data_IF_844890151400
#
_entry.id   IF_844890151400
#
_cell.length_a   1.000
_cell.length_b   1.000
_cell.length_c   1.000
_cell.angle_alpha   90.00
_cell.angle_beta   90.00
_cell.angle_gamma   90.00
#
_symmetry.space_group_name_H-M   'P 1'
#
loop_
_entity.id
_entity.type
_entity.pdbx_description
1 polymer ?
#
# COMPACT_ATOMS: atom_id res chain seq x y z
N UNK A 1 -21.80 20.62 -1.58
CA UNK A 1 -21.41 21.18 -0.04
C UNK A 1 -20.34 22.00 -0.32
N UNK A 2 -19.94 23.31 -0.62
CA UNK A 2 -18.92 23.78 -0.83
C UNK A 2 -17.95 23.69 -0.38
N UNK A 3 -16.71 23.54 -1.42
CA UNK A 3 -15.23 23.25 -1.01
C UNK A 3 -14.62 24.49 0.15
N UNK A 4 -13.92 24.23 1.14
CA UNK A 4 -12.95 25.53 1.99
C UNK A 4 -12.20 25.95 1.13
N UNK A 5 -12.16 26.84 0.13
CA UNK A 5 -11.53 27.61 -0.64
C UNK A 5 -11.05 26.66 -1.76
N UNK A 6 -11.90 25.63 -2.29
CA UNK A 6 -12.11 25.09 -3.66
C UNK A 6 -11.09 23.72 -3.27
N UNK A 7 -10.31 23.56 -1.90
CA UNK A 7 -9.44 22.71 -1.96
C UNK A 7 -10.15 21.08 -1.04
N UNK A 8 -9.77 20.34 -1.96
CA UNK A 8 -10.34 18.67 -1.30
C UNK A 8 -9.87 18.61 0.22
N UNK A 9 -10.77 18.29 0.94
CA UNK A 9 -10.31 17.62 2.41
C UNK A 9 -9.99 15.87 2.44
N UNK A 10 -9.13 16.23 2.99
CA UNK A 10 -8.54 14.79 2.75
C UNK A 10 -8.05 13.84 4.21
N UNK A 11 -8.50 12.29 4.20
CA UNK A 11 -7.83 12.40 5.97
C UNK A 11 -6.60 10.94 5.32
N UNK A 12 -5.77 11.36 6.01
CA UNK A 12 -4.80 10.45 5.56
C UNK A 12 -4.83 9.68 6.41
N UNK A 13 -4.82 8.51 6.75
CA UNK A 13 -4.68 7.60 7.88
C UNK A 13 -3.32 6.46 7.64
N UNK A 14 -2.27 6.86 8.57
CA UNK A 14 -1.07 5.98 8.67
C UNK A 14 -0.06 6.87 7.93
N UNK A 15 0.42 8.07 8.17
CA UNK A 15 1.70 8.79 7.65
C UNK A 15 3.05 8.15 8.17
N UNK A 16 3.45 6.21 7.98
CA UNK A 16 4.73 6.38 7.45
C UNK A 16 5.54 6.65 6.37
N UNK A 17 6.73 5.91 5.57
CA UNK A 17 6.19 6.20 4.28
C UNK A 17 5.84 6.37 3.08
N UNK A 18 4.99 5.95 2.77
CA UNK A 18 3.79 6.09 2.07
C UNK A 18 2.76 7.01 2.05
N UNK A 19 2.24 6.52 2.91
CA UNK A 19 1.45 7.86 3.40
C UNK A 19 1.76 9.04 4.06
N UNK A 20 3.07 9.15 4.40
CA UNK A 20 3.90 11.21 4.25
C UNK A 20 4.38 11.83 3.05
N UNK A 21 4.52 10.71 2.22
CA UNK A 21 4.82 11.23 0.39
C UNK A 21 3.38 11.32 0.18
N UNK A 22 2.78 10.39 0.53
CA UNK A 22 1.15 11.01 -0.02
C UNK A 22 0.49 12.53 0.50
N UNK A 23 1.09 12.11 1.66
CA UNK A 23 0.36 13.71 2.28
C UNK A 23 1.27 14.89 1.71
N UNK A 24 2.76 14.93 1.72
CA UNK A 24 3.63 15.95 0.97
C UNK A 24 2.41 16.07 -0.24
N UNK A 25 2.32 14.77 -1.31
CA UNK A 25 2.34 15.18 -3.00
C UNK A 25 0.91 16.01 -3.00
N UNK A 26 -0.32 15.68 -2.02
CA UNK A 26 -1.85 16.08 -1.96
C UNK A 26 -1.23 17.65 -1.53
N UNK A 27 -0.60 17.99 -0.57
CA UNK A 27 -0.17 19.38 -0.05
C UNK A 27 0.51 20.26 -0.75
N UNK A 28 1.69 19.92 -1.76
CA UNK A 28 2.55 20.64 -2.71
C UNK A 28 1.36 20.63 -3.80
N UNK A 29 0.35 20.15 -4.25
CA UNK A 29 -0.02 20.08 -5.20
C UNK A 29 -1.33 21.66 -5.18
N UNK A 30 -1.38 21.76 -4.23
CA UNK A 30 -2.03 23.13 -3.50
C UNK A 30 -3.37 23.17 -3.46
N UNK A 31 -4.17 22.03 -4.28
CA UNK A 31 -5.53 21.24 -4.64
C UNK A 31 -5.91 20.67 -3.52
N UNK A 32 -5.52 20.15 -2.49
CA UNK A 32 -5.70 19.71 -0.86
C UNK A 32 -5.36 20.38 0.30
N UNK A 33 -6.32 20.23 1.56
CA UNK A 33 -6.13 20.16 2.63
C UNK A 33 -5.68 18.89 3.30
N UNK A 34 -4.84 17.88 3.97
CA UNK A 34 -4.53 17.20 4.55
C UNK A 34 -4.32 16.92 5.93
N UNK A 35 -5.36 16.08 6.65
CA UNK A 35 -5.38 16.30 7.76
C UNK A 35 -4.87 14.35 8.29
N UNK A 36 -3.66 14.57 8.60
CA UNK A 36 -2.88 13.42 9.19
C UNK A 36 -2.85 13.03 10.27
N UNK A 37 -3.42 11.14 10.13
CA UNK A 37 -3.45 10.51 11.05
C UNK A 37 -2.33 10.22 11.79
N UNK A 38 -1.36 10.66 12.98
CA UNK A 38 0.10 9.74 13.00
C UNK A 38 0.11 9.05 14.53
N UNK A 39 0.39 7.68 14.95
CA UNK A 39 0.44 7.32 15.75
C UNK A 39 2.36 7.59 16.61
N UNK A 40 3.44 6.99 16.04
CA UNK A 40 4.80 6.20 16.46
C UNK A 40 5.30 7.73 16.47
N UNK A 41 4.83 8.76 15.55
CA UNK A 41 5.79 9.99 15.17
C UNK A 41 5.02 10.87 15.03
N UNK A 42 3.77 11.12 15.94
CA UNK A 42 2.43 12.60 16.00
C UNK A 42 3.71 13.32 16.68
N UNK A 43 4.19 13.12 18.08
CA UNK A 43 4.98 14.23 19.34
C UNK A 43 6.00 14.92 18.52
N UNK A 44 6.74 14.23 17.51
CA UNK A 44 7.87 15.01 16.78
C UNK A 44 7.64 15.04 15.80
N UNK A 45 6.30 15.34 14.85
CA UNK A 45 5.86 15.38 14.06
C UNK A 45 5.30 16.96 14.06
N UNK A 46 4.40 16.91 15.28
CA UNK A 46 3.58 18.06 15.76
C UNK A 46 4.70 19.29 16.39
N UNK A 47 5.72 19.17 16.72
CA UNK A 47 6.67 19.77 17.06
C UNK A 47 8.05 19.99 16.25
N UNK A 48 8.09 19.33 15.27
CA UNK A 48 9.27 19.57 14.80
C UNK A 48 8.41 19.79 12.75
N UNK A 49 7.91 19.37 12.86
CA UNK A 49 7.32 18.63 11.69
C UNK A 49 8.19 17.56 11.03
N UNK A 50 8.14 16.60 9.71
CA UNK A 50 8.78 15.93 9.08
C UNK A 50 10.16 16.32 8.57
N UNK A 51 10.87 15.25 8.40
CA UNK A 51 11.85 15.54 7.73
C UNK A 51 12.01 14.78 6.59
N UNK A 52 11.94 14.99 5.42
CA UNK A 52 11.72 13.91 3.69
C UNK A 52 12.95 13.84 3.27
N UNK A 53 14.08 13.05 3.07
CA UNK A 53 14.98 13.21 2.60
C UNK A 53 14.47 12.53 0.22
N UNK A 54 14.13 13.06 -0.27
CA UNK A 54 13.08 12.63 -1.38
C UNK A 54 13.82 12.82 -2.37
N UNK A 55 14.04 11.50 -3.15
CA UNK A 55 14.36 11.74 -4.55
C UNK A 55 13.26 12.58 -5.30
N UNK A 56 12.35 12.55 -5.46
CA UNK A 56 11.58 13.91 -6.23
C UNK A 56 11.61 15.06 -5.84
N UNK A 57 11.65 15.41 -4.50
CA UNK A 57 11.28 16.34 -3.69
C UNK A 57 12.73 17.40 -2.96
N UNK A 58 13.66 16.58 -2.91
CA UNK A 58 15.06 17.31 -2.23
C UNK A 58 14.92 16.81 -1.22
N UNK A 59 15.63 17.65 -0.01
CA UNK A 59 15.29 17.96 1.15
C UNK A 59 14.34 18.64 1.35
N UNK A 60 13.40 18.23 2.19
CA UNK A 60 12.36 18.85 3.03
C UNK A 60 12.12 18.90 4.55
N UNK A 61 12.94 20.08 4.75
CA UNK A 61 12.23 20.27 6.85
C UNK A 61 11.26 20.97 7.07
N UNK A 62 11.33 20.16 8.33
CA UNK A 62 9.44 20.36 8.64
C UNK A 62 8.20 20.72 8.32
N UNK A 63 8.48 19.92 7.26
CA UNK A 63 6.78 19.38 6.84
C UNK A 63 6.14 19.13 7.15
N UNK A 64 4.36 19.93 7.42
CA UNK A 64 3.33 19.67 8.23
C UNK A 64 2.61 19.51 7.36
N UNK A 65 1.43 18.32 7.17
CA UNK A 65 0.17 18.59 6.46
C UNK A 65 -0.69 19.68 7.31
N UNK A 66 -2.06 20.16 6.62
CA UNK A 66 -2.66 21.41 7.39
C UNK A 66 -2.95 20.96 8.74
N UNK A 67 -3.48 19.63 8.69
CA UNK A 67 -3.54 19.59 10.70
C UNK A 67 -3.08 18.00 10.48
N UNK A 68 -2.81 17.78 11.79
CA UNK A 68 -1.97 16.71 12.13
C UNK A 68 -2.89 16.05 13.74
N UNK A 69 -3.23 14.86 13.65
CA UNK A 69 -4.20 14.32 14.97
C UNK A 69 -3.31 13.16 15.26
N UNK A 70 -3.64 12.64 16.46
CA UNK A 70 -2.94 11.35 17.15
C UNK A 70 -4.29 10.31 17.23
N UNK A 71 -5.60 10.27 16.52
CA UNK A 71 -6.01 9.80 16.22
C UNK A 71 -7.26 9.50 14.75
N UNK A 72 -8.12 8.90 14.74
CA UNK A 72 -8.74 8.90 13.35
C UNK A 72 -10.28 9.77 14.54
N UNK A 73 -10.71 11.12 13.63
CA UNK A 73 -11.49 12.05 14.15
C UNK A 73 -12.81 11.16 13.79
N UNK A 74 -14.17 11.50 15.04
CA UNK A 74 -15.10 11.13 14.58
C UNK A 74 -16.50 12.73 14.05
N UNK A 75 -16.91 12.18 12.88
CA UNK A 75 -17.30 13.57 12.29
C UNK A 75 -18.95 12.97 12.43
N UNK A 76 -18.78 12.19 13.01
CA UNK A 76 -20.80 11.68 13.76
C UNK A 76 -21.59 13.10 14.20
N UNK A 77 -20.96 13.21 15.75
CA UNK A 77 -21.63 13.95 16.69
C UNK A 77 -21.05 15.62 16.65
N UNK A 78 -19.64 15.59 15.37
CA UNK A 78 -18.96 16.97 15.55
C UNK A 78 -19.25 18.12 14.44
N UNK A 79 -18.56 19.32 14.68
CA UNK A 79 -19.06 20.31 13.95
C UNK A 79 -17.50 20.16 12.59
N UNK A 80 -17.48 18.87 12.77
CA UNK A 80 -15.86 18.78 11.33
C UNK A 80 -16.52 18.11 10.55
N UNK A 81 -16.22 19.04 9.31
CA UNK A 81 -17.08 18.75 8.07
C UNK A 81 -16.62 17.69 7.57
N UNK A 82 -17.51 17.26 6.71
CA UNK A 82 -16.85 15.45 5.98
C UNK A 82 -15.71 15.75 5.49
N UNK A 83 -14.68 14.80 5.28
CA UNK A 83 -13.81 14.09 4.26
C UNK A 83 -14.21 13.62 2.54
N UNK A 84 -13.53 14.76 1.94
CA UNK A 84 -13.95 14.18 0.50
C UNK A 84 -13.04 12.64 0.47
N UNK A 85 -11.91 12.72 0.78
CA UNK A 85 -10.92 11.67 0.45
C UNK A 85 -10.49 11.25 1.80
N UNK A 86 -10.53 9.80 2.05
CA UNK A 86 -9.93 8.93 3.51
C UNK A 86 -9.11 7.78 2.94
N UNK A 87 -8.04 8.34 2.93
CA UNK A 87 -6.66 7.39 2.23
C UNK A 87 -5.98 6.46 3.20
N UNK A 88 -6.26 5.23 3.11
CA UNK A 88 -5.31 4.04 4.28
C UNK A 88 -4.27 4.07 3.43
N UNK A 89 -3.28 4.20 4.70
CA UNK A 89 -1.89 4.52 3.96
C UNK A 89 -1.18 3.19 5.67
N UNK A 90 -2.13 2.70 6.35
CA UNK A 90 -1.39 1.81 7.18
C UNK A 90 -0.90 0.57 6.69
N UNK A 91 -0.12 -0.34 7.49
CA UNK A 91 0.28 -1.40 7.33
C UNK A 91 -0.50 -2.25 6.86
N UNK A 92 -0.80 -3.52 6.32
CA UNK A 92 -2.23 -4.35 6.27
C UNK A 92 -1.40 -5.45 7.20
N UNK A 93 -1.57 -5.60 7.91
CA UNK A 93 -1.49 -6.99 9.08
C UNK A 93 -2.68 -7.35 9.96
N UNK A 94 -3.57 -8.16 9.47
CA UNK A 94 -4.78 -7.61 9.69
C UNK A 94 -5.15 -9.13 11.03
N UNK A 95 -3.37 -9.72 11.41
CA UNK A 95 -3.53 -10.65 12.10
C UNK A 95 -2.96 -10.28 13.26
N UNK A 96 -2.35 -8.57 13.63
CA UNK A 96 -2.07 -8.03 14.49
C UNK A 96 -3.15 -6.38 14.42
N UNK A 97 -3.48 -6.15 13.95
CA UNK A 97 -4.10 -5.02 13.99
C UNK A 97 -5.64 -4.77 13.82
N UNK A 98 -6.05 -3.95 14.53
CA UNK A 98 -7.80 -3.18 14.11
C UNK A 98 -7.44 -3.35 12.41
N UNK A 99 -8.91 -3.76 11.94
CA UNK A 99 -9.27 -3.99 10.25
C UNK A 99 -9.49 -2.42 10.33
N UNK A 100 -9.22 -2.09 8.88
CA UNK A 100 -8.83 -0.88 8.67
C UNK A 100 -10.39 -0.29 8.27
N UNK A 101 -11.15 -0.87 8.13
CA UNK A 101 -12.82 -0.66 8.16
C UNK A 101 -13.08 -0.40 9.90
N UNK A 102 -12.58 -0.45 10.61
CA UNK A 102 -13.18 -0.23 11.99
C UNK A 102 -12.57 1.07 12.53
N UNK A 103 -11.24 0.47 12.15
CA UNK A 103 -10.19 2.13 12.14
C UNK A 103 -10.54 3.75 11.78
N UNK A 104 -11.40 3.01 10.36
CA UNK A 104 -11.65 4.32 9.72
C UNK A 104 -12.95 4.94 10.00
N UNK A 105 -14.08 4.35 10.67
CA UNK A 105 -15.33 4.20 10.72
C UNK A 105 -15.93 5.54 11.30
N UNK A 106 -15.31 5.83 12.60
CA UNK A 106 -15.70 7.44 13.01
C UNK A 106 -15.60 8.42 11.92
N UNK A 107 -14.60 8.10 10.74
CA UNK A 107 -14.44 9.58 10.05
C UNK A 107 -15.20 9.25 8.50
N UNK A 108 -15.79 8.15 8.36
CA UNK A 108 -16.70 8.00 6.75
C UNK A 108 -17.87 8.86 6.83
N UNK A 109 -18.56 9.39 6.05
CA UNK A 109 -19.79 10.03 5.49
C UNK A 109 -20.06 9.52 5.25
N UNK A 110 -21.33 8.44 5.01
CA UNK A 110 -22.21 7.46 4.54
C UNK A 110 -22.72 8.59 3.17
N UNK A 111 -22.14 7.96 2.25
CA UNK A 111 -23.08 8.17 0.79
C UNK A 111 -21.88 9.40 0.30
N UNK A 112 -20.48 9.49 0.56
CA UNK A 112 -20.17 10.85 0.80
C UNK A 112 -19.10 10.58 0.48
N UNK A 113 -18.08 10.20 1.63
CA UNK A 113 -16.33 10.15 1.47
C UNK A 113 -16.40 9.25 0.71
N UNK A 114 -15.18 9.38 -0.03
CA UNK A 114 -14.30 8.33 -1.02
C UNK A 114 -13.35 7.90 -0.15
N UNK A 115 -13.11 6.21 -0.03
CA UNK A 115 -12.11 5.65 0.13
C UNK A 115 -11.40 5.00 -0.40
N UNK A 116 -9.54 5.36 -0.27
CA UNK A 116 -8.68 5.03 -0.94
C UNK A 116 -7.71 4.24 -0.07
N UNK A 117 -7.22 2.21 -0.68
CA UNK A 117 -6.40 1.98 -0.09
C UNK A 117 -5.36 2.10 -0.63
N UNK A 118 -4.33 2.67 0.08
CA UNK A 118 -2.77 2.07 -0.63
C UNK A 118 -1.78 1.55 -0.07
N UNK A 119 -2.64 0.53 0.64
CA UNK A 119 -2.25 -0.94 1.25
C UNK A 119 -1.63 -1.80 0.39
N UNK A 120 -0.77 -2.45 0.49
CA UNK A 120 0.02 -3.48 -0.14
C UNK A 120 -1.24 -4.69 0.17
N UNK A 121 -1.54 -5.72 -0.97
CA UNK A 121 -2.10 -7.17 -1.13
C UNK A 121 -3.39 -6.90 -2.43
N UNK A 122 -3.80 -8.27 -1.94
CA UNK A 122 -5.36 -8.72 -2.78
C UNK A 122 -6.49 -8.35 -2.19
N UNK A 123 -7.33 -8.13 -2.45
CA UNK A 123 -8.60 -7.78 -1.90
C UNK A 123 -9.06 -7.15 -0.50
N UNK A 124 -8.01 -6.44 -0.40
CA UNK A 124 -8.11 -5.69 0.62
C UNK A 124 -9.34 -4.76 0.72
N UNK A 125 -9.56 -4.31 -0.34
CA UNK A 125 -11.04 -3.31 -0.59
C UNK A 125 -12.36 -4.47 -0.22
N UNK A 126 -12.18 -5.62 -0.14
CA UNK A 126 -13.56 -6.25 0.11
C UNK A 126 -14.51 -6.20 1.49
N UNK A 127 -13.70 -6.06 2.62
CA UNK A 127 -14.82 -5.67 4.25
C UNK A 127 -14.97 -4.20 3.94
N UNK A 128 -14.74 -3.16 3.28
CA UNK A 128 -14.58 -2.19 2.99
C UNK A 128 -16.14 -2.10 1.77
N UNK A 129 -16.02 -2.60 1.23
CA UNK A 129 -17.53 -2.76 0.71
C UNK A 129 -18.50 -3.31 1.40
N UNK A 130 -18.21 -4.35 2.36
CA UNK A 130 -18.86 -4.73 3.16
C UNK A 130 -19.74 -3.55 4.25
N UNK A 131 -18.36 -3.01 4.79
CA UNK A 131 -18.83 -2.02 5.75
C UNK A 131 -19.21 -0.83 5.72
N UNK A 132 -19.10 -0.37 4.43
CA UNK A 132 -19.34 0.83 3.48
C UNK A 132 -20.24 0.85 2.67
N UNK A 133 -21.48 0.15 2.20
CA UNK A 133 -21.84 -0.25 0.89
C UNK A 133 -21.97 1.06 0.17
N UNK A 134 -22.51 2.31 0.75
CA UNK A 134 -22.71 3.34 -0.02
C UNK A 134 -21.87 4.06 -0.48
N UNK A 135 -20.62 3.79 -0.15
CA UNK A 135 -19.19 4.37 -0.34
C UNK A 135 -17.93 4.16 -1.51
N UNK A 136 -17.67 5.31 -2.21
CA UNK A 136 -17.20 5.01 -3.62
C UNK A 136 -15.21 4.32 -2.61
N UNK A 137 -14.62 3.00 -2.98
CA UNK A 137 -14.22 2.38 -2.54
C UNK A 137 -12.92 2.21 -3.59
N UNK A 138 -11.82 2.72 -3.69
CA UNK A 138 -10.81 2.98 -4.79
C UNK A 138 -9.38 2.11 -4.51
N UNK A 139 -9.00 1.41 -5.19
CA UNK A 139 -7.72 0.94 -5.20
C UNK A 139 -6.38 1.62 -5.35
N UNK A 140 -5.74 1.80 -4.56
CA UNK A 140 -4.01 2.45 -5.14
C UNK A 140 -2.89 1.80 -5.19
N UNK A 141 -2.44 1.30 -5.93
CA UNK A 141 -1.15 0.58 -6.96
C UNK A 141 0.16 1.68 -6.15
N UNK A 142 0.56 1.17 -5.27
CA UNK A 142 1.99 2.38 -5.20
C UNK A 142 3.20 1.82 -5.45
N UNK A 143 3.73 2.29 -6.31
CA UNK A 143 5.56 1.46 -6.66
C UNK A 143 6.51 3.02 -5.98
N UNK A 144 6.64 3.10 -5.03
CA UNK A 144 7.08 3.96 -4.47
C UNK A 144 8.40 3.17 -3.07
N UNK A 145 9.48 3.56 -3.25
CA UNK A 145 10.89 3.42 -2.43
C UNK A 145 10.88 4.28 -0.87
N UNK A 146 9.76 4.07 -0.20
CA UNK A 146 9.46 5.24 0.56
C UNK A 146 9.81 4.57 2.14
N UNK A 147 10.56 4.62 3.10
CA UNK A 147 10.56 4.43 4.23
C UNK A 147 10.81 5.99 5.79
N UNK A 148 10.02 4.81 6.84
CA UNK A 148 10.18 5.94 8.00
C UNK A 148 11.65 5.19 9.42
N UNK A 149 12.73 5.43 8.78
CA UNK A 149 13.62 4.69 9.75
C UNK A 149 13.91 5.14 10.67
N UNK A 150 13.43 6.68 11.20
CA UNK A 150 13.25 6.80 12.43
C UNK A 150 12.21 7.76 12.46
N UNK A 151 11.56 7.88 13.45
CA UNK A 151 10.22 8.77 13.70
C UNK A 151 9.86 10.45 13.49
N UNK A 152 9.48 10.48 12.29
CA UNK A 152 9.29 11.97 11.78
C UNK A 152 10.39 11.74 10.64
N UNK A 153 11.30 10.96 10.12
CA UNK A 153 12.34 11.15 9.19
C UNK A 153 11.47 9.90 8.03
N UNK A 154 11.37 10.63 7.06
CA UNK A 154 11.26 9.91 5.41
C UNK A 154 12.36 9.81 4.73
N UNK A 155 12.63 8.39 4.36
CA UNK A 155 13.48 8.27 3.23
C UNK A 155 13.02 8.10 1.79
N UNK A 156 12.75 8.79 0.82
CA UNK A 156 12.08 8.11 -0.21
C UNK A 156 13.17 8.08 -1.36
N UNK A 157 13.34 6.79 -2.17
CA UNK A 157 14.47 6.92 -2.76
C UNK A 157 14.04 5.83 -4.14
N UNK A 158 13.16 5.91 -4.76
CA UNK A 158 12.36 5.35 -6.12
C UNK A 158 11.28 6.06 -6.10
N UNK A 159 11.29 7.15 -7.18
CA UNK A 159 9.77 7.86 -7.71
C UNK A 159 9.08 7.17 -7.36
N UNK A 160 7.88 8.16 -6.85
CA UNK A 160 6.66 8.06 -6.13
C UNK A 160 5.63 7.75 -7.75
N UNK A 161 5.10 6.24 -8.22
CA UNK A 161 4.61 6.42 -9.00
C UNK A 161 3.38 5.26 -8.58
N UNK A 162 2.13 5.82 -8.72
CA UNK A 162 1.05 5.45 -8.48
C UNK A 162 -0.36 5.18 -9.18
N UNK A 163 -0.79 4.17 -9.09
CA UNK A 163 -1.81 3.75 -9.94
C UNK A 163 -3.17 3.48 -9.43
N UNK A 164 -4.27 4.60 -9.60
CA UNK A 164 -5.46 4.59 -8.48
C UNK A 164 -7.20 4.13 -9.80
N UNK A 165 -7.89 3.73 -8.76
CA UNK A 165 -8.78 3.08 -10.09
C UNK A 165 -10.19 2.86 -8.98
N UNK A 166 -11.28 2.47 -9.77
CA UNK A 166 -12.54 2.10 -8.59
C UNK A 166 -12.14 0.38 -8.44
N UNK A 167 -12.49 -0.15 -7.59
CA UNK A 167 -12.26 -1.09 -7.62
C UNK A 167 -13.87 -2.36 -7.84
N UNK A 168 -15.11 -1.66 -7.30
CA UNK A 168 -16.03 -1.89 -8.20
C UNK A 168 -16.45 -0.20 -8.61
N UNK A 169 -17.10 -0.59 -10.16
CA UNK A 169 -17.48 0.79 -11.11
C UNK A 169 -18.73 1.19 -10.70
N UNK A 170 -19.50 1.88 -9.13
CA UNK A 170 -20.25 1.92 -8.56
C UNK A 170 -20.71 3.80 -8.68
N UNK A 171 -21.67 4.23 -8.94
CA UNK A 171 -22.13 5.66 -8.60
C UNK A 171 -20.66 6.77 -9.98
N UNK A 172 -20.29 7.46 -9.11
CA UNK A 172 -19.09 8.13 -9.87
C UNK A 172 -17.55 7.68 -9.73
N UNK A 173 -17.63 6.59 -9.23
CA UNK A 173 -16.43 6.00 -8.68
C UNK A 173 -15.01 6.67 -10.00
N UNK A 174 -15.49 6.39 -10.88
CA UNK A 174 -14.64 6.70 -11.86
C UNK A 174 -14.10 7.84 -11.83
N UNK A 175 -15.00 9.06 -11.29
CA UNK A 175 -14.79 10.34 -11.52
C UNK A 175 -14.16 10.78 -10.30
N UNK A 176 -14.28 10.00 -9.06
CA UNK A 176 -13.86 10.20 -8.10
C UNK A 176 -12.14 9.87 -7.58
N UNK A 177 -11.70 8.70 -9.06
CA UNK A 177 -10.31 8.46 -9.71
C UNK A 177 -9.74 9.40 -9.72
N UNK A 178 -10.09 10.07 -11.04
CA UNK A 178 -9.51 11.00 -11.96
C UNK A 178 -9.48 12.22 -10.84
N UNK A 179 -10.37 12.36 -10.10
CA UNK A 179 -10.27 14.04 -9.28
C UNK A 179 -8.93 13.78 -8.68
N UNK A 180 -9.55 12.63 -7.48
CA UNK A 180 -7.72 11.96 -6.84
C UNK A 180 -6.46 12.00 -7.48
N UNK A 181 -6.91 11.58 -8.73
CA UNK A 181 -5.32 11.65 -9.47
C UNK A 181 -4.40 12.93 -9.81
N UNK A 182 -5.72 13.92 -10.52
CA UNK A 182 -5.00 15.15 -10.92
C UNK A 182 -4.58 15.66 -9.73
N UNK A 183 -5.53 15.34 -8.09
CA UNK A 183 -4.57 16.23 -7.20
C UNK A 183 -3.36 16.07 -6.72
N UNK A 184 -3.12 14.61 -6.61
CA UNK A 184 -2.00 13.77 -6.47
C UNK A 184 -0.43 14.53 -7.82
N UNK A 185 -1.49 14.84 -8.68
CA UNK A 185 -0.07 15.12 -10.20
C UNK A 185 0.09 16.66 -9.45
N UNK A 186 -0.81 17.37 -9.08
CA UNK A 186 -0.92 19.03 -9.28
C UNK A 186 0.21 19.18 -8.60
N UNK A 187 1.26 18.79 -8.18
CA UNK A 187 2.61 19.32 -7.86
C UNK A 187 3.90 19.18 -8.71
N UNK A 188 3.50 18.32 -9.41
CA UNK A 188 4.62 17.68 -11.03
C UNK A 188 5.47 17.14 -10.26
N UNK A 189 5.70 16.59 -9.15
CA UNK A 189 6.63 15.67 -8.86
C UNK A 189 6.67 14.29 -8.60
N UNK A 190 5.58 14.03 -8.48
CA UNK A 190 4.67 12.34 -8.68
C UNK A 190 4.34 12.30 -9.85
N UNK A 191 4.54 11.09 -10.24
CA UNK A 191 3.06 9.98 -11.67
C UNK A 191 2.43 9.34 -11.15
N UNK A 192 0.72 9.63 -10.91
CA UNK A 192 -0.18 9.35 -10.53
C UNK A 192 -0.51 9.03 -11.68
N UNK A 193 -1.29 7.86 -11.76
CA UNK A 193 -2.22 7.12 -12.89
C UNK A 193 -3.62 6.83 -12.80
N UNK A 194 -4.90 7.06 -13.66
CA UNK A 194 -6.30 6.56 -13.50
C UNK A 194 -5.99 5.04 -14.38
N UNK A 195 -6.19 4.13 -13.07
CA UNK A 195 -5.98 2.70 -13.80
C UNK A 195 -7.79 2.20 -13.84
N UNK A 196 -8.17 1.88 -14.87
CA UNK A 196 -9.76 1.53 -15.03
C UNK A 196 -9.27 -0.05 -14.63
N UNK A 197 -8.56 -1.01 -14.43
CA UNK A 197 -8.59 -2.23 -14.06
C UNK A 197 -7.44 -2.30 -12.67
N UNK A 198 -7.87 -2.11 -11.80
CA UNK A 198 -6.98 -2.11 -11.12
C UNK A 198 -6.87 -3.24 -10.24
N UNK A 199 -7.66 -4.48 -10.36
CA UNK A 199 -7.69 -5.60 -10.12
C UNK A 199 -6.70 -6.82 -10.77
N UNK A 200 -6.42 -5.94 -12.51
CA UNK A 200 -5.83 -6.65 -13.09
C UNK A 200 -3.87 -5.72 -12.21
N UNK A 201 -4.57 -4.92 -12.31
CA UNK A 201 -2.80 -4.33 -11.61
C UNK A 201 -2.15 -4.95 -10.04
N UNK A 202 -3.23 -5.02 -9.23
CA UNK A 202 -3.07 -5.68 -8.05
C UNK A 202 -2.22 -7.49 -8.19
N UNK A 203 -3.17 -8.42 -9.08
CA UNK A 203 -2.54 -9.73 -9.73
C UNK A 203 -1.42 -9.26 -10.20
N UNK A 204 -0.71 -8.36 -11.02
CA UNK A 204 -0.12 -8.43 -11.60
C UNK A 204 1.41 -7.57 -10.17
N UNK A 205 0.89 -7.38 -9.58
CA UNK A 205 2.02 -6.41 -8.87
C UNK A 205 2.55 -7.83 -7.21
N UNK A 206 1.60 -9.06 -7.82
CA UNK A 206 1.91 -10.18 -6.71
C UNK A 206 2.67 -11.07 -7.31
N UNK A 207 3.25 -11.08 -8.67
CA UNK A 207 4.48 -11.62 -8.76
C UNK A 207 5.61 -10.92 -8.47
N UNK A 208 5.84 -9.95 -8.37
CA UNK A 208 6.63 -9.23 -7.13
C UNK A 208 6.44 -9.50 -5.37
N UNK A 209 5.09 -9.21 -4.91
CA UNK A 209 4.91 -9.11 -4.10
C UNK A 209 4.51 -10.22 -3.09
N UNK A 210 4.09 -11.48 -3.94
CA UNK A 210 4.13 -13.04 -3.33
C UNK A 210 5.13 -13.75 -3.48
N UNK A 211 5.81 -13.09 -4.32
CA UNK A 211 7.23 -14.27 -4.71
C UNK A 211 8.33 -13.45 -4.00
N UNK A 212 8.66 -12.44 -5.04
CA UNK A 212 10.18 -11.96 -4.53
C UNK A 212 10.10 -11.57 -3.27
N UNK A 213 9.30 -10.51 -2.19
CA UNK A 213 9.05 -10.49 -0.64
C UNK A 213 9.45 -11.30 0.05
N UNK A 214 8.51 -12.08 -0.14
CA UNK A 214 9.11 -13.40 1.29
C UNK A 214 10.42 -14.03 0.58
N UNK A 215 11.01 -14.44 -0.42
CA UNK A 215 11.87 -14.65 -0.47
C UNK A 215 12.74 -14.42 -0.19
N UNK A 216 12.96 -12.91 -0.02
CA UNK A 216 13.78 -11.97 0.63
C UNK A 216 14.17 -11.59 1.61
N UNK A 217 12.75 -11.66 2.23
CA UNK A 217 12.78 -11.55 3.73
C UNK A 217 13.30 -13.31 4.32
N UNK A 218 12.83 -14.23 3.86
CA UNK A 218 13.29 -15.48 4.21
C UNK A 218 14.55 -15.70 4.55
N UNK A 219 15.55 -15.39 3.19
CA UNK A 219 16.71 -15.67 2.69
C UNK A 219 17.80 -14.62 3.37
N UNK A 220 17.11 -13.32 3.39
CA UNK A 220 18.04 -12.09 3.58
C UNK A 220 18.68 -11.52 2.75
N UNK A 221 18.25 -12.33 1.36
CA UNK A 221 18.99 -11.50 0.23
C UNK A 221 18.49 -10.54 0.05
N UNK A 222 18.87 -9.21 -1.10
CA UNK A 222 18.10 -8.32 -2.16
C UNK A 222 17.80 -8.85 -3.15
N UNK A 223 17.51 -8.02 -3.99
CA UNK A 223 16.69 -8.59 -5.58
C UNK A 223 17.92 -8.67 -6.65
N UNK A 224 19.57 -8.14 -6.11
CA UNK A 224 20.40 -8.56 -7.16
C UNK A 224 21.19 -10.35 -6.72
N UNK A 225 21.08 -9.91 -5.53
CA UNK A 225 21.42 -11.09 -4.45
C UNK A 225 20.80 -12.42 -4.99
N UNK A 226 18.99 -12.49 -4.87
CA UNK A 226 18.34 -13.11 -5.70
C UNK A 226 18.57 -13.62 -6.94
N UNK A 227 18.97 -12.73 -7.94
CA UNK A 227 19.26 -12.93 -9.34
C UNK A 227 20.59 -13.48 -9.49
N UNK A 228 21.25 -13.95 -8.48
CA UNK A 228 22.26 -14.14 -8.56
C UNK A 228 22.59 -15.65 -8.12
N UNK A 229 21.52 -16.12 -7.54
CA UNK A 229 21.96 -17.20 -6.23
C UNK A 229 21.43 -18.15 -7.23
N UNK A 230 22.24 -19.18 -7.78
CA UNK A 230 22.82 -20.64 -8.95
C UNK A 230 21.20 -21.09 -8.69
N UNK A 231 20.18 -21.35 -9.30
CA UNK A 231 18.98 -22.12 -9.36
C UNK A 231 17.86 -21.68 -8.59
N UNK A 232 17.88 -20.20 -8.09
CA UNK A 232 16.71 -19.86 -6.99
C UNK A 232 15.82 -19.05 -8.12
N UNK A 233 16.21 -18.30 -9.06
CA UNK A 233 15.36 -17.88 -10.13
C UNK A 233 14.43 -18.95 -11.03
N UNK A 234 14.54 -20.34 -11.29
CA UNK A 234 14.20 -21.08 -12.00
C UNK A 234 13.69 -22.38 -11.34
N UNK A 235 13.98 -22.51 -9.94
CA UNK A 235 13.30 -23.25 -9.12
C UNK A 235 12.75 -22.47 -8.55
N UNK A 236 12.40 -21.85 -8.10
CA UNK A 236 11.36 -20.95 -7.08
C UNK A 236 10.91 -19.63 -7.64
N UNK A 237 11.52 -18.64 -7.70
CA UNK A 237 10.64 -17.32 -8.23
C UNK A 237 10.04 -17.48 -9.33
N UNK A 238 10.77 -18.35 -10.35
CA UNK A 238 9.55 -18.08 -11.95
C UNK A 238 8.56 -18.94 -11.70
N UNK A 239 8.95 -20.12 -10.95
CA UNK A 239 7.59 -21.35 -10.61
C UNK A 239 6.59 -20.18 -9.70
N UNK A 240 7.11 -20.10 -8.94
CA UNK A 240 6.30 -19.37 -7.89
C UNK A 240 5.45 -18.25 -8.66
N UNK A 241 5.78 -17.38 -9.35
CA UNK A 241 5.15 -16.45 -10.55
C UNK A 241 4.10 -16.98 -11.56
N UNK A 242 4.73 -18.55 -12.05
CA UNK A 242 3.58 -18.94 -12.67
C UNK A 242 2.19 -19.61 -11.88
N UNK A 243 3.05 -19.55 -10.58
CA UNK A 243 1.65 -20.20 -9.75
C UNK A 243 0.70 -18.67 -9.69
N UNK A 244 0.99 -17.71 -9.30
CA UNK A 244 0.10 -16.60 -9.26
C UNK A 244 -0.48 -16.02 -10.82
N UNK A 245 0.34 -16.30 -12.17
CA UNK A 245 -0.27 -15.89 -12.88
C UNK A 245 -1.50 -16.93 -13.23
N UNK A 246 -1.08 -18.08 -13.16
CA UNK A 246 -2.37 -19.79 -13.26
C UNK A 246 -3.78 -18.71 -12.21
N UNK A 247 -3.42 -18.61 -11.10
CA UNK A 247 -4.49 -17.91 -10.55
C UNK A 247 -5.04 -16.69 -10.54
N UNK A 248 -4.50 -15.75 -11.50
CA UNK A 248 -5.19 -14.44 -11.64
C UNK A 248 -5.78 -14.68 -12.78
N UNK A 249 -5.16 -15.67 -13.77
CA UNK A 249 -6.03 -16.25 -15.58
C UNK A 249 -7.36 -16.83 -15.00
N UNK A 250 -7.08 -17.26 -13.94
CA UNK A 250 -8.46 -18.06 -13.73
C UNK A 250 -9.71 -17.08 -12.77
N UNK A 251 -9.52 -15.71 -12.66
CA UNK A 251 -10.46 -14.91 -12.15
C UNK A 251 -10.13 -13.43 -13.56
N UNK A 252 -10.53 -13.92 -14.79
CA UNK A 252 -9.85 -13.78 -16.19
C UNK A 252 -9.08 -12.35 -16.34
N UNK A 253 -7.94 -12.81 -15.10
CA UNK A 253 -6.93 -11.50 -15.36
C UNK A 253 -5.39 -12.22 -15.78
N UNK A 254 -5.51 -11.45 -17.62
CA UNK A 254 -4.09 -12.19 -18.01
C UNK A 254 -2.83 -11.54 -18.05
N UNK A 255 -2.22 -11.99 -17.00
CA UNK A 255 -0.54 -11.55 -16.74
C UNK A 255 -0.01 -12.41 -17.95
N UNK A 256 0.71 -12.15 -18.87
CA UNK A 256 2.03 -12.54 -19.97
C UNK A 256 2.90 -13.09 -19.24
N UNK A 257 3.70 -14.03 -20.43
CA UNK A 257 4.85 -14.30 -19.42
C UNK A 257 5.79 -13.53 -20.29
N UNK A 258 5.91 -12.65 -20.61
CA UNK A 258 6.36 -11.45 -20.49
C UNK A 258 6.63 -10.40 -19.52
N UNK A 259 5.18 -10.56 -18.85
CA UNK A 259 5.50 -9.94 -17.62
C UNK A 259 5.54 -10.63 -16.39
N UNK A 260 5.94 -11.98 -16.42
CA UNK A 260 6.65 -12.60 -15.78
C UNK A 260 8.00 -12.80 -15.33
N UNK A 261 8.66 -12.64 -16.69
CA UNK A 261 10.28 -12.65 -17.24
C UNK A 261 10.62 -10.94 -16.75
N UNK A 262 9.62 -9.87 -17.21
CA UNK A 262 10.28 -8.68 -16.78
C UNK A 262 9.71 -7.92 -15.31
N UNK A 263 9.36 -8.72 -14.05
CA UNK A 263 9.21 -8.85 -13.08
C UNK A 263 10.15 -9.19 -12.33
N UNK A 264 10.67 -10.25 -13.14
CA UNK A 264 12.35 -11.03 -12.72
C UNK A 264 13.32 -10.03 -12.60
N UNK A 265 13.27 -9.45 -13.88
CA UNK A 265 14.71 -8.46 -13.84
C UNK A 265 14.09 -7.08 -13.83
N UNK A 266 13.26 -6.83 -12.99
CA UNK A 266 12.54 -5.41 -13.47
C UNK A 266 13.75 -4.38 -12.40
N UNK A 267 14.45 -5.24 -12.02
CA UNK A 267 15.32 -4.62 -10.44
C UNK A 267 16.85 -4.54 -11.19
N UNK A 268 17.49 -3.88 -11.71
CA UNK A 268 18.67 -4.25 -12.14
C UNK A 268 19.51 -4.79 -10.97
N UNK A 269 20.97 -5.90 -11.34
CA UNK A 269 21.30 -7.07 -10.39
C UNK A 269 22.54 -6.14 -9.28
N UNK A 270 22.81 -4.85 -9.90
CA UNK A 270 23.55 -3.68 -8.88
C UNK A 270 23.18 -2.83 -8.09
N UNK A 271 21.65 -2.45 -8.26
CA UNK A 271 20.75 -1.94 -7.26
C UNK A 271 20.50 -2.10 -6.30
N UNK A 272 20.81 -3.70 -5.70
CA UNK A 272 20.72 -4.06 -4.71
C UNK A 272 19.66 -3.68 -3.49
N UNK A 273 18.31 -3.57 -4.33
CA UNK A 273 17.07 -3.36 -3.59
C UNK A 273 16.50 -4.51 -2.13
N UNK A 274 16.21 -3.71 -1.66
CA UNK A 274 15.56 -4.18 -0.45
C UNK A 274 14.34 -4.44 -0.17
N UNK A 275 13.55 -5.43 -0.88
CA UNK A 275 11.86 -5.40 -1.07
C UNK A 275 11.43 -5.47 0.35
N UNK A 276 10.41 -4.50 0.41
CA UNK A 276 9.45 -4.07 1.93
C UNK A 276 9.37 -5.19 3.35
N UNK A 277 9.13 -6.46 2.71
CA UNK A 277 8.77 -7.26 3.51
C UNK A 277 10.65 -7.76 3.81
N UNK A 278 11.48 -7.57 3.34
CA UNK A 278 12.92 -7.25 3.55
C UNK A 278 13.54 -6.30 4.81
N UNK A 279 12.59 -5.81 4.28
CA UNK A 279 13.45 -4.08 5.34
C UNK A 279 11.98 -4.57 6.79
N UNK A 280 11.04 -5.57 6.66
CA UNK A 280 10.48 -5.52 7.80
C UNK A 280 11.21 -6.55 9.20
N UNK A 281 11.73 -7.61 8.18
CA UNK A 281 12.56 -8.77 8.45
C UNK A 281 13.61 -8.29 9.25
N UNK A 282 14.30 -7.64 8.75
CA UNK A 282 15.65 -6.94 9.30
C UNK A 282 14.99 -6.05 10.45
N UNK A 283 14.06 -5.65 10.52
CA UNK A 283 13.59 -4.45 11.56
C UNK A 283 12.64 -4.90 12.69
N UNK A 284 12.51 -6.36 12.62
CA UNK A 284 12.03 -7.27 13.81
C UNK A 284 10.60 -6.75 13.42
N UNK A 285 10.17 -6.42 12.45
CA UNK A 285 8.10 -6.14 12.15
C UNK A 285 7.43 -7.21 11.55
N UNK A 286 6.19 -6.89 12.34
CA UNK A 286 5.40 -8.21 11.30
C UNK A 286 5.16 -7.88 9.97
N UNK A 287 4.82 -8.76 9.24
CA UNK A 287 5.10 -8.79 8.00
C UNK A 287 4.07 -8.91 7.18
N UNK A 288 3.17 -8.32 5.61
CA UNK A 288 1.84 -8.64 5.59
C UNK A 288 1.59 -9.60 4.49
N UNK A 289 2.04 -11.05 5.33
CA UNK A 289 1.99 -11.91 4.54
C UNK A 289 0.49 -12.32 4.11
N UNK A 290 -1.03 -11.81 4.83
CA UNK A 290 -2.24 -12.62 5.00
C UNK A 290 -2.74 -12.35 3.76
N UNK A 291 -2.52 -11.02 2.80
CA UNK A 291 -3.07 -10.67 1.75
C UNK A 291 -1.95 -10.42 0.77
N UNK A 292 -0.82 -10.22 0.86
CA UNK A 292 0.14 -10.44 -0.81
C UNK A 292 0.31 -11.80 -0.86
N UNK A 293 0.52 -13.18 0.46
CA UNK A 293 0.25 -14.67 -0.10
C UNK A 293 -0.94 -15.38 0.45
N UNK A 294 -1.44 -15.24 1.28
CA UNK A 294 -2.44 -16.08 1.83
C UNK A 294 -4.09 -15.71 1.48
N UNK A 295 -4.20 -14.65 0.49
CA UNK A 295 -5.32 -14.14 -0.31
C UNK A 295 -5.04 -15.45 -1.39
N UNK A 296 -4.05 -15.27 -2.68
CA UNK A 296 -3.82 -15.13 -3.68
C UNK A 296 -4.14 -17.03 -3.56
N UNK A 297 -3.45 -17.39 -2.51
CA UNK A 297 -3.27 -19.01 -2.03
C UNK A 297 -4.90 -19.65 -1.96
N UNK A 298 -5.68 -18.36 -1.48
CA UNK A 298 -7.07 -19.07 -1.42
C UNK A 298 -7.89 -18.79 -2.37
N UNK A 299 -7.44 -17.74 -3.10
CA UNK A 299 -8.30 -17.79 -4.03
C UNK A 299 -7.73 -18.89 -5.64
N UNK A 300 -6.32 -18.87 -5.17
CA UNK A 300 -5.89 -20.56 -6.24
C UNK A 300 -6.70 -21.45 -6.06
N UNK A 301 -6.72 -21.90 -4.79
CA UNK A 301 -7.54 -23.23 -3.56
C UNK A 301 -8.83 -22.84 -3.93
N UNK A 302 -9.99 -22.15 -4.59
CA UNK A 302 -10.74 -22.34 -4.55
C UNK A 302 -11.37 -22.53 -6.25
N UNK A 303 -10.16 -22.10 -6.97
CA UNK A 303 -10.22 -22.95 -8.39
C UNK A 303 -9.79 -24.20 -8.72
N UNK A 304 -9.24 -24.71 -8.37
CA UNK A 304 -8.30 -25.72 -8.16
C UNK A 304 -7.26 -25.68 -8.36
N UNK A 305 -6.27 -24.44 -8.63
CA UNK A 305 -5.41 -24.79 -8.76
C UNK A 305 -4.11 -25.01 -7.91
N UNK A 306 -3.27 -25.40 -8.38
CA UNK A 306 -1.96 -26.08 -7.77
C UNK A 306 -0.94 -25.09 -7.46
N UNK A 307 -0.66 -24.62 -6.09
CA UNK A 307 0.41 -23.38 -5.63
C UNK A 307 1.46 -23.91 -4.39
N UNK A 308 1.94 -24.99 -4.78
CA UNK A 308 2.81 -25.63 -3.96
C UNK A 308 4.26 -24.24 -3.29
N UNK A 309 4.23 -23.59 -3.96
CA UNK A 309 5.79 -22.63 -4.20
C UNK A 309 5.00 -21.15 -3.29
N UNK A 310 3.68 -21.37 -3.53
CA UNK A 310 3.37 -20.26 -2.79
C UNK A 310 2.90 -20.86 -1.29
N UNK A 311 2.00 -22.32 -1.44
CA UNK A 311 1.95 -22.74 -0.11
C UNK A 311 3.01 -22.80 1.20
N UNK A 312 4.55 -23.00 0.45
CA UNK A 312 5.82 -22.93 1.43
C UNK A 312 5.88 -21.49 1.93
N UNK A 313 5.91 -20.51 0.89
CA UNK A 313 6.15 -18.76 1.35
C UNK A 313 5.09 -18.50 2.47
N UNK A 314 3.89 -18.81 1.79
CA UNK A 314 2.94 -18.74 3.36
C UNK A 314 3.47 -19.41 4.52
N UNK A 315 3.37 -20.70 4.29
CA UNK A 315 3.86 -21.57 5.90
C UNK A 315 5.15 -20.92 6.40
N UNK A 316 6.11 -20.58 5.60
CA UNK A 316 7.52 -19.57 6.46
C UNK A 316 7.24 -18.43 6.76
N UNK A 317 6.38 -17.78 5.96
CA UNK A 317 6.32 -16.14 6.42
C UNK A 317 5.21 -16.50 7.85
N UNK A 318 4.60 -17.04 7.92
CA UNK A 318 3.31 -17.29 9.05
C UNK A 318 3.94 -17.81 10.36
N UNK A 319 4.73 -18.34 10.44
CA UNK A 319 5.86 -19.10 10.79
C UNK A 319 6.70 -17.75 11.57
N UNK A 320 7.40 -17.57 11.25
CA UNK A 320 8.30 -15.83 11.22
C UNK A 320 7.18 -15.18 12.09
N UNK A 321 5.82 -15.11 11.48
CA UNK A 321 5.04 -14.51 12.12
C UNK A 321 4.84 -14.69 13.24
N UNK A 322 4.43 -15.61 13.71
CA UNK A 322 3.60 -16.67 14.90
C UNK A 322 5.54 -16.26 15.81
N UNK A 323 6.25 -16.82 15.55
CA UNK A 323 7.89 -16.56 16.05
C UNK A 323 7.81 -14.87 17.03
N UNK A 324 8.11 -14.09 16.18
CA UNK A 324 7.45 -12.68 16.72
C UNK A 324 6.54 -12.16 17.34
N UNK A 325 5.08 -12.93 17.31
CA UNK A 325 4.49 -12.82 18.01
C UNK A 325 4.48 -13.30 19.35
N UNK A 326 5.00 -14.64 19.28
CA UNK A 326 5.28 -15.24 20.53
C UNK A 326 6.61 -14.19 21.67
N UNK A 327 7.51 -13.74 21.13
CA UNK A 327 8.56 -13.24 21.33
C UNK A 327 8.24 -12.13 22.30
N UNK A 328 6.93 -11.09 21.54
CA UNK A 328 6.41 -9.38 21.97
C UNK A 328 5.26 -10.26 23.17
N UNK A 329 4.75 -11.37 23.59
CA UNK A 329 4.21 -11.56 24.66
C UNK A 329 4.40 -12.23 25.56
N UNK A 330 6.09 -12.51 25.52
CA UNK A 330 6.87 -12.62 26.89
C UNK A 330 7.58 -11.65 26.83
#
# INVERSE_FOLDING_TARGET
>A
MDKVNGKARILVVGCGGIGGMAALNLEFGGQAQVTAVLRSSYQIVEKQGFTINSVDHGQVRGFRPTEILSAVPDVSPSGILPFDYIICATKNTPDVSMPVAELIRPAVTTGYSTILLLQNGLNIEVPLLEAFPDNVILSGISVCGSSEPESGTIEHNVHDELWIGPFRDVGNAADRAKDIVTRYNAGGRCTCHYDSNVTFSRWKKLLYNAVYNPVAALTRLDTGDLQLCPGLVDEVVRPGMKEIQAAAAAYGQEITDEMVEATITTEPIDAHVSPSMLVDVRKSQYIEFENLIGEPLRRAKARQIATPILQNHYSLAKSYQWKLKSKRAS
#
